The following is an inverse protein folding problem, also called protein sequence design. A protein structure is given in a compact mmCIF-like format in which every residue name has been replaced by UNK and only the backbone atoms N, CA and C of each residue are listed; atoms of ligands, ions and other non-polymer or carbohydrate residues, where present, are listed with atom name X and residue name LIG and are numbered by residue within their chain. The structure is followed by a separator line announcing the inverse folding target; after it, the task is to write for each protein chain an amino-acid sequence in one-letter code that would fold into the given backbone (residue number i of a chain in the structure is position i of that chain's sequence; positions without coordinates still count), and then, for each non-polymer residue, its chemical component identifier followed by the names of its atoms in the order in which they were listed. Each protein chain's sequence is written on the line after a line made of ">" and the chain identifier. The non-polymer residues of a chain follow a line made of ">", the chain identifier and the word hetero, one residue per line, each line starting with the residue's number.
data_IF_263827444955
#
_entry.id   IF_263827444955
#
_cell.length_a   1.000
_cell.length_b   1.000
_cell.length_c   1.000
_cell.angle_alpha   90.00
_cell.angle_beta   90.00
_cell.angle_gamma   90.00
#
_symmetry.space_group_name_H-M   'P 1'
#
loop_
_entity.id
_entity.type
_entity.pdbx_description
1 polymer ?
#
# COMPACT_ATOMS: atom_id res chain seq x y z
N UNK A 1 57.86 0.67 27.44
CA UNK A 1 56.67 0.60 27.86
C UNK A 1 55.87 1.72 26.98
N UNK A 2 56.48 2.85 25.80
CA UNK A 2 55.18 3.45 25.40
C UNK A 2 54.50 2.90 24.14
N UNK A 3 55.07 1.96 23.57
CA UNK A 3 53.91 1.37 22.88
C UNK A 3 52.87 0.44 23.04
N UNK A 4 52.63 0.53 24.31
CA UNK A 4 51.37 0.22 24.55
C UNK A 4 50.36 0.92 25.22
N UNK A 5 50.73 2.13 25.63
CA UNK A 5 49.78 3.03 25.76
C UNK A 5 49.46 4.39 24.37
N UNK A 6 50.19 4.18 23.55
CA UNK A 6 49.55 4.27 21.90
C UNK A 6 48.28 3.30 21.69
N UNK A 7 48.43 2.23 21.29
CA UNK A 7 47.42 1.27 20.88
C UNK A 7 46.48 1.35 22.21
N UNK A 8 46.25 1.65 23.10
CA UNK A 8 44.95 2.08 24.13
C UNK A 8 44.80 3.38 23.68
N UNK A 9 45.59 4.26 23.17
CA UNK A 9 45.04 5.39 23.20
C UNK A 9 43.77 5.64 21.47
N UNK A 10 44.55 4.89 20.45
CA UNK A 10 43.79 4.26 19.29
C UNK A 10 42.63 3.32 19.55
N UNK A 11 42.88 2.50 20.51
CA UNK A 11 41.47 1.69 20.83
C UNK A 11 40.41 2.34 21.83
N UNK A 12 40.72 3.83 21.96
CA UNK A 12 39.60 4.60 22.51
C UNK A 12 39.22 5.68 21.59
N UNK A 13 39.81 6.23 20.59
CA UNK A 13 39.35 7.04 20.12
C UNK A 13 38.78 6.03 18.96
N UNK A 14 38.62 5.18 18.61
CA UNK A 14 37.93 4.20 17.89
C UNK A 14 36.54 4.13 18.12
N UNK A 15 36.77 3.66 19.99
CA UNK A 15 35.60 3.66 20.96
C UNK A 15 34.59 4.97 20.65
N UNK A 16 35.13 5.71 21.01
CA UNK A 16 34.43 7.39 21.11
C UNK A 16 33.91 7.17 19.53
N UNK A 17 34.71 7.19 18.44
CA UNK A 17 34.16 7.59 17.15
C UNK A 17 33.36 6.34 17.00
N UNK A 18 32.91 5.08 17.09
CA UNK A 18 31.76 4.31 17.02
C UNK A 18 30.98 4.64 17.97
N UNK A 19 30.99 5.06 19.20
CA UNK A 19 29.72 5.91 19.81
C UNK A 19 29.18 6.82 19.58
N UNK A 20 29.95 7.79 18.92
CA UNK A 20 29.71 9.24 18.08
C UNK A 20 28.82 8.94 16.69
N UNK A 21 29.33 7.74 16.18
CA UNK A 21 28.29 7.27 15.14
C UNK A 21 27.22 6.62 15.47
N UNK A 22 27.29 5.86 15.88
CA UNK A 22 25.71 5.32 17.04
C UNK A 22 24.65 6.35 17.16
N UNK A 23 25.12 7.55 18.11
CA UNK A 23 24.65 8.46 18.73
C UNK A 23 23.78 9.26 17.49
N UNK A 24 24.43 9.53 16.95
CA UNK A 24 24.00 10.12 15.47
C UNK A 24 23.39 9.74 14.81
N UNK A 25 23.50 8.03 14.31
CA UNK A 25 22.82 7.11 13.61
C UNK A 25 21.19 7.00 14.32
N UNK A 26 21.07 6.76 16.01
CA UNK A 26 20.00 6.82 16.60
C UNK A 26 19.48 8.01 16.08
N UNK A 27 19.78 9.31 16.38
CA UNK A 27 19.23 10.65 16.71
C UNK A 27 18.53 10.94 15.06
N UNK A 28 19.20 10.69 14.34
CA UNK A 28 18.72 10.24 12.67
C UNK A 28 17.46 9.67 12.76
N UNK A 29 17.31 8.61 13.36
CA UNK A 29 16.42 7.13 13.57
C UNK A 29 15.06 8.22 13.85
N UNK A 30 15.33 8.93 15.22
CA UNK A 30 14.39 9.63 15.63
C UNK A 30 13.49 10.82 15.13
N UNK A 31 14.12 11.42 14.35
CA UNK A 31 14.09 12.62 13.29
C UNK A 31 12.84 12.01 12.30
N UNK A 32 13.48 10.84 11.36
CA UNK A 32 12.71 10.33 11.07
C UNK A 32 11.37 9.42 11.53
N UNK A 33 11.28 8.88 12.13
CA UNK A 33 10.36 8.28 12.55
C UNK A 33 8.81 9.68 13.27
N UNK A 34 9.90 10.76 13.88
CA UNK A 34 8.69 11.75 14.16
C UNK A 34 7.91 12.61 13.10
N UNK A 35 8.71 12.69 11.81
CA UNK A 35 8.41 13.25 10.74
C UNK A 35 7.39 12.46 10.28
N UNK A 36 7.65 11.03 10.12
CA UNK A 36 6.65 9.84 9.34
C UNK A 36 5.37 9.83 9.99
N UNK A 37 5.32 9.69 11.34
CA UNK A 37 4.07 10.04 12.43
C UNK A 37 3.60 11.42 12.57
N UNK A 38 4.81 12.69 11.69
CA UNK A 38 3.40 13.23 11.96
C UNK A 38 2.75 14.06 9.99
N UNK A 39 3.01 12.98 9.31
CA UNK A 39 2.62 13.25 8.25
C UNK A 39 1.88 12.10 8.13
N UNK A 40 1.79 10.92 9.14
CA UNK A 40 0.35 10.07 9.13
C UNK A 40 -0.99 10.88 9.86
N UNK A 41 -0.33 12.04 10.77
CA UNK A 41 -1.67 12.39 11.68
C UNK A 41 -1.85 13.99 10.41
N UNK A 42 -1.39 14.31 9.24
CA UNK A 42 -1.86 14.75 8.24
C UNK A 42 -2.52 14.46 7.75
N UNK A 43 -2.67 13.29 7.34
CA UNK A 43 -3.49 12.57 6.42
C UNK A 43 -4.54 12.23 6.64
N UNK A 44 -4.49 11.87 8.61
CA UNK A 44 -6.09 11.55 9.17
C UNK A 44 -6.79 11.91 8.44
N UNK A 45 -8.46 11.45 8.25
CA UNK A 45 -9.52 11.55 8.20
C UNK A 45 -10.15 11.86 9.33
N UNK A 46 -10.05 12.61 10.04
CA UNK A 46 -11.32 12.66 11.04
C UNK A 46 -12.56 12.49 11.16
N UNK A 47 -12.81 13.32 9.96
CA UNK A 47 -15.01 12.78 9.50
C UNK A 47 -14.90 13.54 7.91
N UNK A 48 -15.56 12.89 7.12
CA UNK A 48 -16.00 13.49 6.18
C UNK A 48 -17.62 14.06 5.90
N UNK A 49 -18.09 15.04 5.30
CA UNK A 49 -19.20 15.46 5.31
C UNK A 49 -19.94 14.29 4.93
N UNK A 50 -21.26 13.96 5.72
CA UNK A 50 -22.67 12.86 5.87
C UNK A 50 -21.76 11.78 6.15
N UNK A 51 -20.78 11.60 6.57
CA UNK A 51 -20.37 10.10 6.94
C UNK A 51 -20.89 9.90 8.47
N UNK A 52 -21.73 8.54 8.40
CA UNK A 52 -22.65 8.18 9.23
C UNK A 52 -20.77 7.63 10.72
N UNK A 53 -21.12 7.19 12.06
CA UNK A 53 -20.63 7.13 13.04
C UNK A 53 -19.47 5.50 12.33
N UNK A 54 -18.44 5.66 12.59
CA UNK A 54 -17.52 4.77 12.21
C UNK A 54 -16.25 4.50 13.47
N UNK A 55 -16.02 3.01 13.65
CA UNK A 55 -15.31 2.48 14.38
C UNK A 55 -13.70 2.49 13.95
N UNK A 56 -13.66 2.87 12.60
CA UNK A 56 -11.46 2.67 12.40
C UNK A 56 -11.41 3.82 12.08
N UNK A 57 -10.14 3.89 11.40
CA UNK A 57 -9.43 4.78 11.16
C UNK A 57 -9.48 4.69 9.11
N UNK A 58 -8.94 6.24 9.04
CA UNK A 58 -8.84 6.46 7.51
C UNK A 58 -8.08 7.58 7.52
N UNK A 59 -7.15 7.55 6.21
CA UNK A 59 -6.15 8.12 5.93
C UNK A 59 -6.14 8.68 4.26
N UNK A 60 -5.77 9.49 4.00
CA UNK A 60 -6.35 10.13 2.70
C UNK A 60 -4.76 11.44 2.44
N UNK A 61 -4.37 11.06 0.94
CA UNK A 61 -3.33 12.23 1.12
C UNK A 61 -2.40 11.52 -0.29
N UNK A 62 -1.38 12.27 -0.54
CA UNK A 62 -0.22 12.36 -1.83
C UNK A 62 0.96 11.70 -1.05
N UNK A 63 1.56 10.67 -1.98
CA UNK A 63 2.61 10.19 -1.80
C UNK A 63 3.33 10.67 -3.14
N UNK A 64 4.89 11.12 -3.24
CA UNK A 64 5.52 11.88 -4.17
C UNK A 64 5.98 10.75 -4.72
N UNK A 65 6.01 10.32 -5.83
CA UNK A 65 6.38 9.28 -6.88
C UNK A 65 7.74 9.50 -7.63
N UNK A 66 7.67 11.07 -7.63
CA UNK A 66 9.07 11.05 -8.51
C UNK A 66 9.36 12.74 -8.23
N UNK A 67 10.08 12.92 -7.92
CA UNK A 67 10.60 14.65 -7.41
C UNK A 67 10.85 15.22 -8.47
N UNK A 68 11.65 14.83 -9.56
CA UNK A 68 11.68 15.69 -10.49
C UNK A 68 11.35 15.79 -11.24
N UNK A 69 9.64 15.16 -11.71
CA UNK A 69 8.73 15.78 -12.72
C UNK A 69 7.28 16.05 -11.98
N UNK A 70 7.63 16.01 -10.24
CA UNK A 70 6.57 16.86 -9.49
C UNK A 70 5.38 15.68 -9.87
N UNK A 71 5.75 14.51 -9.61
CA UNK A 71 4.37 13.40 -9.92
C UNK A 71 4.12 13.01 -8.72
N UNK A 72 2.46 13.25 -8.08
CA UNK A 72 2.20 12.51 -6.63
C UNK A 72 1.05 11.49 -6.79
N UNK A 73 0.75 10.72 -6.43
CA UNK A 73 0.07 9.81 -6.36
C UNK A 73 -0.86 9.89 -5.06
N UNK A 74 -2.21 10.24 -4.76
CA UNK A 74 -3.36 10.09 -3.80
C UNK A 74 -3.92 8.54 -3.69
N UNK A 75 -3.89 8.78 -2.42
CA UNK A 75 -4.43 7.58 -1.86
C UNK A 75 -5.62 7.71 -0.69
N UNK A 76 -6.32 7.22 -0.18
CA UNK A 76 -7.28 6.59 1.09
C UNK A 76 -7.35 5.36 0.97
N UNK A 77 -6.46 5.47 2.53
CA UNK A 77 -6.78 4.12 3.05
C UNK A 77 -7.66 4.04 4.43
N UNK A 78 -8.54 2.98 4.69
CA UNK A 78 -9.00 2.96 5.59
C UNK A 78 -8.48 1.13 6.40
N UNK A 79 -8.85 1.23 7.90
CA UNK A 79 -7.81 0.20 8.49
C UNK A 79 -9.61 -0.61 8.53
N UNK A 80 -8.71 -2.13 8.95
CA UNK A 80 -9.78 -2.84 9.38
C UNK A 80 -10.81 -2.47 10.76
N UNK A 81 -12.34 -2.76 10.48
CA UNK A 81 -13.02 -2.53 11.88
C UNK A 81 -12.36 -3.02 12.77
N UNK A 82 -11.46 -4.04 13.06
CA UNK A 82 -11.38 -5.10 14.16
C UNK A 82 -9.72 -5.60 13.97
N UNK A 83 -8.89 -5.69 15.07
CA UNK A 83 -7.30 -6.37 15.07
C UNK A 83 -6.66 -5.58 14.00
N UNK A 84 -6.46 -4.42 13.64
CA UNK A 84 -5.63 -3.71 12.15
C UNK A 84 -4.53 -4.45 12.60
N UNK A 85 -4.02 -4.68 13.80
CA UNK A 85 -2.44 -5.33 13.24
C UNK A 85 -2.37 -6.59 12.83
N UNK A 86 -3.33 -7.39 13.47
CA UNK A 86 -2.93 -9.00 12.67
C UNK A 86 -4.27 -9.27 11.75
N UNK A 87 -4.07 -7.89 10.74
CA UNK A 87 -5.28 -7.73 9.55
C UNK A 87 -3.93 -7.55 8.35
N UNK A 88 -4.33 -8.53 7.37
CA UNK A 88 -3.79 -8.37 5.74
C UNK A 88 -3.72 -6.55 5.55
N UNK A 89 -2.74 -5.84 4.67
CA UNK A 89 -3.28 -5.00 3.94
C UNK A 89 -3.21 -5.34 2.38
N UNK A 90 -4.25 -4.51 1.91
CA UNK A 90 -4.73 -5.12 0.59
C UNK A 90 -4.72 -3.64 -0.21
N UNK A 91 -3.93 -3.84 -1.23
CA UNK A 91 -3.48 -2.36 -2.20
C UNK A 91 -4.94 -2.56 -3.15
N UNK A 92 -5.69 -1.79 -3.94
CA UNK A 92 -6.84 -2.31 -4.62
C UNK A 92 -6.54 -0.79 -5.84
N UNK A 93 -6.19 -1.77 -7.14
CA UNK A 93 -6.66 -0.64 -8.04
C UNK A 93 -7.98 -0.67 -9.25
N UNK A 94 -8.10 0.35 -9.41
CA UNK A 94 -9.13 0.03 -10.80
C UNK A 94 -8.86 0.11 -12.33
N UNK A 95 -9.42 -0.50 -13.11
CA UNK A 95 -8.77 -0.44 -14.23
C UNK A 95 -9.06 0.65 -15.19
N UNK A 96 -9.67 0.50 -16.63
CA UNK A 96 -10.10 1.69 -17.60
C UNK A 96 -8.80 1.17 -18.94
N UNK A 97 -7.96 1.34 -18.58
CA UNK A 97 -6.98 2.31 -18.04
C UNK A 97 -7.35 3.80 -17.68
N UNK A 98 -7.30 4.13 -16.60
CA UNK A 98 -7.72 5.36 -15.98
C UNK A 98 -9.00 5.78 -15.50
N UNK A 99 -9.50 4.79 -14.82
CA UNK A 99 -10.32 4.74 -13.92
C UNK A 99 -9.84 5.21 -12.31
N UNK A 100 -10.87 5.87 -11.57
CA UNK A 100 -10.56 6.18 -10.17
C UNK A 100 -10.59 4.73 -9.55
N UNK A 101 -9.57 4.57 -8.32
CA UNK A 101 -9.82 3.82 -7.80
C UNK A 101 -10.61 3.86 -5.79
N UNK A 102 -10.91 5.48 -6.55
CA UNK A 102 -11.74 5.50 -5.11
C UNK A 102 -13.30 5.93 -5.66
N UNK A 103 -13.53 6.43 -6.65
CA UNK A 103 -15.06 6.42 -7.02
C UNK A 103 -15.39 5.16 -7.42
N UNK A 104 -14.41 4.23 -8.15
CA UNK A 104 -15.22 2.82 -8.22
C UNK A 104 -15.06 1.92 -6.78
N UNK A 105 -13.69 1.32 -6.51
CA UNK A 105 -13.08 0.18 -5.67
C UNK A 105 -14.25 1.03 -4.41
N UNK A 106 -13.49 2.21 -3.73
CA UNK A 106 -14.30 2.74 -2.58
C UNK A 106 -15.44 3.13 -2.16
N UNK A 107 -16.09 3.43 -3.20
CA UNK A 107 -17.03 4.61 -2.76
C UNK A 107 -18.20 3.78 -3.58
N UNK A 108 -18.72 2.66 -4.35
CA UNK A 108 -19.38 2.08 -5.03
C UNK A 108 -19.04 0.57 -5.01
N UNK A 109 -18.12 0.11 -4.93
CA UNK A 109 -17.43 -1.20 -4.52
C UNK A 109 -17.57 -1.74 -3.08
N UNK A 110 -16.38 -2.12 -2.79
CA UNK A 110 -16.00 -2.93 -1.72
C UNK A 110 -15.18 -1.73 -0.59
N UNK A 111 -15.11 -0.78 -0.73
CA UNK A 111 -14.77 0.53 0.30
C UNK A 111 -16.28 0.47 1.58
N UNK A 112 -15.92 0.95 2.39
CA UNK A 112 -16.66 0.92 4.33
C UNK A 112 -17.59 1.80 3.72
N UNK A 113 -17.56 3.00 2.70
CA UNK A 113 -19.13 3.84 2.36
C UNK A 113 -19.25 3.35 0.59
N UNK A 114 -20.78 4.17 1.14
CA UNK A 114 -21.41 3.84 -0.57
C UNK A 114 -21.89 5.35 -1.01
N UNK A 115 -21.79 5.82 -2.04
CA UNK A 115 -22.20 6.92 -2.63
C UNK A 115 -24.19 6.76 -2.25
N UNK A 116 -24.63 7.78 -2.00
CA UNK A 116 -26.13 7.89 -2.07
C UNK A 116 -26.88 8.68 -2.97
N UNK A 117 -27.73 8.03 -3.91
CA UNK A 117 -28.27 8.64 -4.89
C UNK A 117 -29.36 10.29 -4.69
N UNK A 118 -28.41 11.38 -4.74
CA UNK A 118 -29.69 12.21 -4.78
C UNK A 118 -29.83 13.50 -3.33
N UNK A 119 -28.65 12.27 -2.64
CA UNK A 119 -28.41 13.20 -0.74
C UNK A 119 -26.98 13.16 -0.98
N UNK A 120 -26.31 14.27 -0.22
CA UNK A 120 -25.29 14.58 0.46
C UNK A 120 -24.31 13.12 1.22
N UNK A 121 -25.00 12.43 2.19
CA UNK A 121 -24.57 11.29 3.25
C UNK A 121 -24.42 10.48 1.96
N UNK A 122 -23.17 9.77 3.16
CA UNK A 122 -22.44 8.42 3.04
C UNK A 122 -23.71 6.98 3.43
N UNK A 123 -23.42 5.79 2.76
CA UNK A 123 -24.23 4.80 3.59
C UNK A 123 -22.93 4.14 4.05
N UNK A 124 -23.12 3.37 4.97
CA UNK A 124 -22.54 2.18 4.91
C UNK A 124 -22.77 0.98 4.34
N UNK A 125 -21.22 0.28 3.84
CA UNK A 125 -21.36 -0.59 2.64
C UNK A 125 -21.36 -2.07 4.23
N UNK A 126 -22.49 -2.33 4.00
CA UNK A 126 -22.13 -3.71 4.97
C UNK A 126 -21.72 -4.93 4.81
N UNK A 127 -21.36 -5.29 3.04
CA UNK A 127 -20.61 -6.25 2.51
C UNK A 127 -18.94 -5.26 2.56
N UNK A 128 -18.72 -4.41 2.81
CA UNK A 128 -17.18 -3.89 2.98
C UNK A 128 -16.08 -4.73 2.96
N UNK A 129 -14.95 -5.05 2.33
CA UNK A 129 -13.74 -5.89 2.70
C UNK A 129 -12.70 -5.54 4.34
N UNK A 130 -13.40 -4.46 4.50
CA UNK A 130 -12.54 -3.89 5.82
C UNK A 130 -13.34 -4.03 6.96
N UNK A 131 -14.39 -4.82 6.79
CA UNK A 131 -15.37 -5.95 7.92
C UNK A 131 -15.40 -6.71 7.97
N UNK A 132 -15.11 -7.49 9.09
CA UNK A 132 -15.73 -8.98 9.73
C UNK A 132 -17.18 -9.30 9.11
N UNK A 133 -16.91 -10.18 8.59
CA UNK A 133 -18.09 -11.23 8.32
C UNK A 133 -18.76 -11.86 8.98
N UNK A 134 -20.26 -12.04 9.75
CA UNK A 134 -20.91 -13.11 10.96
C UNK A 134 -21.51 -14.17 10.51
N UNK A 135 -21.51 -13.82 9.21
CA UNK A 135 -22.86 -14.95 8.50
C UNK A 135 -22.22 -15.96 7.01
N UNK A 136 -21.26 -16.72 7.79
CA UNK A 136 -20.26 -17.74 6.73
C UNK A 136 -21.73 -18.54 6.38
N UNK A 137 -22.86 -18.87 6.11
CA UNK A 137 -23.82 -19.52 5.56
C UNK A 137 -23.74 -19.83 4.39
N UNK A 138 -23.48 -19.01 3.51
CA UNK A 138 -23.71 -18.98 1.90
C UNK A 138 -22.33 -18.16 1.27
N UNK A 139 -21.57 -19.20 0.73
CA UNK A 139 -20.62 -19.07 -0.64
C UNK A 139 -20.09 -20.73 -0.81
N UNK A 140 -20.34 -21.31 -1.57
CA UNK A 140 -19.86 -22.76 -2.11
C UNK A 140 -18.95 -21.69 -3.06
N UNK A 141 -18.00 -22.11 -3.45
CA UNK A 141 -16.76 -22.35 -5.05
C UNK A 141 -15.75 -20.79 -3.85
N UNK A 142 -14.33 -21.71 -4.22
CA UNK A 142 -13.00 -21.06 -4.18
C UNK A 142 -12.72 -21.39 -2.37
N UNK A 143 -12.30 -22.61 -1.75
CA UNK A 143 -12.00 -22.88 -0.20
C UNK A 143 -10.74 -22.10 -0.20
N UNK A 144 -10.25 -21.27 -1.07
CA UNK A 144 -8.39 -20.44 -0.81
C UNK A 144 -8.26 -19.37 -0.24
N UNK A 145 -9.46 -18.42 -1.15
CA UNK A 145 -9.61 -17.01 -0.75
C UNK A 145 -11.09 -16.66 0.27
N UNK A 146 -11.52 -17.49 0.68
CA UNK A 146 -12.89 -17.54 0.97
C UNK A 146 -12.63 -17.44 2.90
N UNK A 147 -11.41 -17.68 3.10
CA UNK A 147 -11.16 -16.72 4.11
C UNK A 147 -10.69 -15.36 4.67
N UNK A 148 -10.98 -14.48 3.58
CA UNK A 148 -10.48 -12.85 3.42
C UNK A 148 -11.75 -12.39 4.90
N UNK A 149 -11.24 -12.76 5.58
CA UNK A 149 -11.84 -12.40 6.72
C UNK A 149 -11.03 -11.06 6.64
N UNK A 150 -11.76 -9.38 6.54
CA UNK A 150 -11.49 -8.26 7.02
C UNK A 150 -10.00 -7.98 6.84
N UNK A 151 -9.79 -6.93 5.65
CA UNK A 151 -8.21 -6.38 5.31
C UNK A 151 -8.39 -4.97 6.13
N UNK A 152 -6.88 -4.15 5.78
CA UNK A 152 -6.74 -2.90 6.18
C UNK A 152 -6.56 -2.74 4.31
N UNK A 153 -7.68 -1.64 3.98
CA UNK A 153 -7.81 -1.01 2.11
C UNK A 153 -7.08 -0.30 2.17
N UNK A 154 -5.81 -0.29 1.03
CA UNK A 154 -5.46 0.71 0.23
C UNK A 154 -6.16 1.37 -0.89
N UNK A 155 -6.55 2.35 -0.87
CA UNK A 155 -7.01 2.75 -2.66
C UNK A 155 -6.01 3.51 -3.14
N UNK A 156 -5.72 3.41 -4.40
CA UNK A 156 -4.59 3.73 -4.74
C UNK A 156 -5.14 4.84 -6.31
N UNK A 157 -5.16 6.01 -6.39
CA UNK A 157 -5.44 6.87 -7.78
C UNK A 157 -4.11 6.35 -8.67
N UNK A 158 -4.45 5.75 -9.69
CA UNK A 158 -3.27 5.59 -10.45
C UNK A 158 -3.20 4.99 -12.12
N UNK A 159 -2.92 5.82 -13.03
CA UNK A 159 -1.45 6.28 -12.49
C UNK A 159 -1.94 7.54 -12.46
N UNK A 160 -1.14 8.59 -12.79
CA UNK A 160 -0.61 10.28 -12.08
C UNK A 160 -2.18 10.86 -13.23
N UNK A 161 -2.53 11.74 -13.02
CA UNK A 161 -3.79 11.90 -13.89
C UNK A 161 -4.94 11.47 -13.78
N UNK A 162 -4.98 10.18 -13.01
CA UNK A 162 -6.17 9.87 -12.43
C UNK A 162 -6.72 10.45 -11.16
N UNK A 163 -8.25 10.88 -11.10
CA UNK A 163 -8.56 11.16 -9.84
C UNK A 163 -7.96 12.35 -9.18
N UNK A 164 -7.14 12.59 -8.31
CA UNK A 164 -6.61 13.09 -7.33
C UNK A 164 -5.05 13.40 -7.85
N UNK A 165 -4.50 12.24 -8.36
CA UNK A 165 -3.20 11.71 -9.02
C UNK A 165 -2.91 13.47 -9.88
N UNK A 166 -1.70 13.40 -9.54
CA UNK A 166 -1.07 14.49 -10.92
C UNK A 166 0.52 14.54 -11.30
N UNK A 167 0.86 15.14 -12.33
CA UNK A 167 2.32 15.50 -12.66
C UNK A 167 2.21 16.55 -12.88
N UNK A 168 3.30 17.18 -12.39
CA UNK A 168 3.58 18.91 -12.71
C UNK A 168 4.58 19.09 -14.46
N UNK A 169 4.68 17.75 -15.00
CA UNK A 169 5.19 17.65 -16.30
C UNK A 169 4.36 17.51 -17.22
N UNK A 170 4.00 18.27 -17.87
CA UNK A 170 2.81 17.90 -18.74
C UNK A 170 2.96 16.79 -20.04
N UNK A 171 4.11 16.92 -20.45
CA UNK A 171 4.98 15.53 -21.29
C UNK A 171 5.39 14.45 -20.94
N UNK A 172 4.21 14.22 -19.40
CA UNK A 172 4.55 12.87 -18.99
C UNK A 172 3.47 12.29 -19.39
N UNK A 173 2.04 12.94 -19.39
CA UNK A 173 0.83 11.92 -20.52
C UNK A 173 1.63 11.84 -21.52
N UNK A 174 2.70 12.00 -22.70
CA UNK A 174 3.07 11.49 -24.12
C UNK A 174 3.80 10.09 -23.64
N UNK A 175 4.00 10.24 -22.32
CA UNK A 175 5.14 8.64 -21.99
C UNK A 175 4.14 7.95 -20.88
N UNK A 176 2.95 8.12 -20.98
CA UNK A 176 1.67 7.23 -20.18
C UNK A 176 1.90 6.21 -20.70
N UNK A 177 2.32 4.72 -19.45
CA UNK A 177 2.12 3.44 -19.73
C UNK A 177 2.18 2.78 -18.82
N UNK A 178 2.16 1.44 -18.89
CA UNK A 178 1.82 0.29 -17.86
C UNK A 178 3.23 0.03 -17.18
N UNK A 179 4.34 0.06 -17.79
CA UNK A 179 5.94 0.24 -17.46
C UNK A 179 5.79 1.33 -16.40
N UNK A 180 5.46 2.73 -16.61
CA UNK A 180 5.61 4.08 -16.01
C UNK A 180 4.65 3.78 -14.77
N UNK A 181 3.53 3.44 -15.39
CA UNK A 181 2.60 3.32 -13.95
C UNK A 181 2.88 2.18 -13.01
N UNK A 182 3.88 1.25 -13.16
CA UNK A 182 4.10 0.14 -12.12
C UNK A 182 5.32 0.70 -11.34
N UNK A 183 6.43 1.63 -12.13
CA UNK A 183 7.75 1.97 -11.57
C UNK A 183 7.04 3.38 -10.62
N UNK A 184 6.02 4.02 -10.58
CA UNK A 184 5.56 5.59 -10.06
C UNK A 184 4.86 4.58 -8.58
N UNK A 185 3.95 3.12 -9.15
CA UNK A 185 3.50 2.49 -8.14
C UNK A 185 3.71 1.68 -7.06
N UNK A 186 5.03 1.21 -7.85
CA UNK A 186 6.12 0.77 -6.54
C UNK A 186 6.70 1.95 -5.84
N UNK A 187 7.24 2.75 -6.36
CA UNK A 187 7.61 4.22 -5.72
C UNK A 187 7.12 4.31 -4.57
N UNK A 188 5.27 4.70 -4.90
CA UNK A 188 4.69 4.59 -4.37
C UNK A 188 4.40 3.78 -2.71
N UNK A 189 4.44 2.76 -3.40
CA UNK A 189 4.39 1.24 -2.04
C UNK A 189 5.58 1.90 -1.24
N UNK A 190 6.81 2.03 -1.71
CA UNK A 190 7.89 2.05 -0.84
C UNK A 190 8.23 3.37 -0.09
N UNK A 191 7.59 4.39 -0.39
CA UNK A 191 7.37 5.90 0.37
C UNK A 191 6.43 5.65 1.59
N UNK A 192 5.22 4.83 1.17
CA UNK A 192 3.79 4.87 1.89
C UNK A 192 4.21 3.89 2.58
N UNK A 193 5.05 2.46 2.85
CA UNK A 193 5.61 1.82 4.12
C UNK A 193 6.66 2.72 4.73
N UNK A 194 7.11 3.73 4.59
CA UNK A 194 7.97 4.52 5.01
C UNK A 194 7.15 5.47 5.77
N UNK A 195 6.26 6.50 5.85
CA UNK A 195 5.14 6.80 6.13
C UNK A 195 4.14 5.76 6.97
N UNK A 196 4.33 4.33 6.82
CA UNK A 196 3.42 4.06 7.45
C UNK A 196 4.28 2.78 8.09
N UNK A 197 5.08 2.80 8.65
CA UNK A 197 6.39 1.24 9.16
C UNK A 197 5.41 0.30 9.49
N UNK A 198 4.21 0.39 10.45
CA UNK A 198 3.81 -0.07 11.80
C UNK A 198 2.90 -1.59 10.68
N UNK A 199 2.31 -0.85 9.28
CA UNK A 199 2.20 -1.66 8.14
C UNK A 199 3.06 -2.77 7.45
N UNK A 200 4.44 -2.55 8.01
CA UNK A 200 5.80 -3.39 6.58
C UNK A 200 5.61 -4.99 7.30
N UNK A 201 5.16 -5.14 8.56
CA UNK A 201 5.21 -6.58 8.89
C UNK A 201 3.81 -7.42 8.13
N UNK A 202 2.86 -6.46 7.66
CA UNK A 202 1.91 -6.87 7.73
C UNK A 202 1.37 -8.03 6.65
N UNK A 203 0.87 -9.38 6.30
CA UNK A 203 0.58 -9.62 4.75
C UNK A 203 0.02 -8.48 3.68
N UNK A 204 0.51 -8.54 2.72
CA UNK A 204 0.64 -7.59 1.77
C UNK A 204 0.12 -8.33 0.35
N UNK A 205 -1.59 -8.03 0.39
CA UNK A 205 -1.60 -8.50 -1.23
C UNK A 205 -2.06 -6.99 -2.20
N UNK A 206 -1.94 -7.59 -3.31
CA UNK A 206 -2.60 -6.25 -4.32
C UNK A 206 -3.62 -6.92 -4.98
N UNK A 207 -4.80 -6.73 -5.42
CA UNK A 207 -6.12 -6.46 -5.80
C UNK A 207 -6.22 -5.49 -6.75
N UNK A 208 -7.30 -6.24 -7.95
CA UNK A 208 -7.89 -5.21 -8.76
C UNK A 208 -8.72 -5.67 -9.61
N UNK A 209 -9.25 -4.53 -11.17
CA UNK A 209 -10.27 -5.49 -12.05
C UNK A 209 -10.13 -4.45 -13.14
N UNK A 210 -10.65 -5.21 -13.84
CA UNK A 210 -10.63 -4.50 -15.30
C UNK A 210 -9.45 -4.78 -16.13
N UNK A 211 -8.57 -3.57 -16.56
CA UNK A 211 -7.35 -3.45 -16.97
C UNK A 211 -6.52 -3.61 -16.19
N UNK A 212 -6.43 -3.26 -14.85
CA UNK A 212 -5.73 -3.46 -13.38
C UNK A 212 -5.03 -5.37 -13.66
N UNK A 213 -5.84 -5.79 -14.54
CA UNK A 213 -5.02 -7.36 -15.41
C UNK A 213 -4.06 -7.29 -15.79
N UNK A 214 -3.71 -5.98 -15.63
CA UNK A 214 -2.31 -5.55 -16.43
C UNK A 214 -1.27 -4.94 -14.87
N UNK A 215 -1.99 -4.05 -14.36
CA UNK A 215 -1.60 -3.03 -13.91
C UNK A 215 -0.74 -4.06 -12.28
N UNK A 216 -1.71 -5.06 -11.80
CA UNK A 216 -1.80 -5.70 -10.80
C UNK A 216 -0.67 -6.26 -10.66
N UNK A 217 -0.39 -7.81 -11.85
CA UNK A 217 1.03 -8.28 -12.04
C UNK A 217 2.14 -7.57 -12.47
N UNK A 218 1.66 -7.10 -12.74
CA UNK A 218 3.30 -6.03 -13.28
C UNK A 218 3.82 -5.29 -12.16
N UNK A 219 2.77 -4.52 -11.26
CA UNK A 219 3.51 -4.16 -9.98
C UNK A 219 3.68 -5.34 -8.52
N UNK A 220 2.93 -7.02 -8.70
CA UNK A 220 3.52 -7.54 -8.52
C UNK A 220 4.84 -8.29 -8.28
N UNK A 221 4.99 -8.30 -9.85
CA UNK A 221 6.39 -8.96 -10.49
C UNK A 221 7.35 -7.61 -10.08
N UNK A 222 7.06 -6.46 -9.68
CA UNK A 222 8.13 -5.23 -9.87
C UNK A 222 8.40 -5.25 -8.26
N UNK A 223 7.43 -5.51 -7.70
CA UNK A 223 8.05 -5.86 -6.07
C UNK A 223 8.80 -7.12 -5.42
N UNK A 224 8.40 -8.23 -6.36
CA UNK A 224 9.19 -9.72 -6.22
C UNK A 224 10.76 -9.23 -6.93
N UNK A 225 11.02 -8.70 -7.87
CA UNK A 225 12.29 -8.39 -8.21
C UNK A 225 13.06 -7.83 -7.50
N UNK A 226 12.36 -6.62 -7.01
CA UNK A 226 13.20 -5.63 -5.76
C UNK A 226 13.38 -6.53 -4.56
N UNK A 227 12.18 -7.19 -3.70
CA UNK A 227 12.28 -8.21 -2.90
C UNK A 227 13.83 -9.28 -2.97
N UNK A 228 14.06 -9.34 -4.37
CA UNK A 228 15.15 -10.68 -4.35
C UNK A 228 16.97 -9.48 -4.47
N UNK A 229 16.77 -7.91 -4.57
CA UNK A 229 17.73 -7.55 -4.50
C UNK A 229 17.87 -6.95 -3.26
N UNK A 230 16.89 -6.69 -1.95
CA UNK A 230 16.64 -5.94 -0.99
C UNK A 230 16.98 -7.49 0.22
N UNK A 231 17.68 -6.32 1.30
CA UNK A 231 17.53 -7.17 2.54
C UNK A 231 16.19 -7.74 3.15
N UNK A 232 16.44 -8.38 3.69
CA UNK A 232 15.20 -8.81 4.31
C UNK A 232 14.12 -8.02 4.95
N UNK A 233 14.64 -6.68 5.71
CA UNK A 233 14.17 -6.30 6.95
C UNK A 233 13.67 -5.06 5.67
N UNK A 234 14.24 -5.26 4.52
CA UNK A 234 13.39 -4.02 3.80
C UNK A 234 12.58 -4.47 2.67
N UNK A 235 12.00 -5.59 2.72
CA UNK A 235 11.39 -6.12 1.30
C UNK A 235 9.66 -5.86 1.99
N UNK A 236 8.90 -5.95 1.31
CA UNK A 236 7.57 -5.86 1.43
C UNK A 236 6.99 -7.59 1.19
N UNK A 237 6.23 -7.58 2.37
CA UNK A 237 5.49 -9.04 2.98
C UNK A 237 4.55 -9.44 1.67
N UNK A 238 4.74 -9.22 0.36
CA UNK A 238 3.53 -9.75 -0.87
C UNK A 238 3.61 -11.29 -0.61
N UNK A 239 2.46 -11.29 -0.70
CA UNK A 239 1.92 -12.99 -0.40
C UNK A 239 1.22 -13.43 -1.58
N UNK A 240 0.32 -12.58 -2.36
CA UNK A 240 -0.32 -12.65 -3.72
C UNK A 240 -1.04 -11.44 -3.83
N UNK A 241 -1.82 -11.76 -5.15
CA UNK A 241 -2.38 -10.88 -5.75
C UNK A 241 -3.64 -11.25 -6.63
N UNK A 242 -4.35 -11.00 -6.58
CA UNK A 242 -5.92 -11.11 -7.26
C UNK A 242 -6.25 -10.39 -8.43
N UNK A 243 -7.38 -11.07 -9.48
CA UNK A 243 -7.49 -9.88 -10.56
C UNK A 243 -8.70 -10.22 -10.55
N UNK A 244 -9.76 -9.36 -10.82
CA UNK A 244 -11.05 -9.60 -11.43
C UNK A 244 -11.40 -9.08 -12.72
N UNK A 245 -11.54 -9.99 -13.78
CA UNK A 245 -11.51 -9.86 -14.48
C UNK A 245 -12.59 -11.25 -15.47
N UNK A 246 -12.97 -11.38 -16.47
CA UNK A 246 -13.91 -12.27 -17.73
C UNK A 246 -13.31 -13.67 -17.44
N UNK A 247 -11.65 -13.79 -16.79
CA UNK A 247 -10.84 -14.90 -16.17
C UNK A 247 -10.24 -14.48 -15.22
N UNK A 248 -10.44 -14.77 -14.08
CA UNK A 248 -9.71 -15.03 -12.32
C UNK A 248 -8.50 -15.55 -12.39
N UNK A 249 -7.71 -14.64 -12.89
CA UNK A 249 -6.12 -14.87 -12.31
C UNK A 249 -5.90 -14.71 -10.95
N UNK A 250 -5.50 -15.70 -9.90
CA UNK A 250 -5.07 -16.44 -9.00
C UNK A 250 -3.60 -16.62 -8.43
N UNK A 251 -3.18 -15.81 -7.77
CA UNK A 251 -1.88 -15.97 -7.78
C UNK A 251 -1.19 -15.89 -6.54
N UNK A 252 -0.51 -16.84 -6.28
CA UNK A 252 0.31 -17.17 -4.68
C UNK A 252 1.84 -16.71 -4.63
N UNK A 253 2.42 -16.55 -3.99
CA UNK A 253 3.96 -16.11 -4.11
C UNK A 253 4.48 -17.20 -3.17
N UNK A 254 4.73 -17.99 -4.00
CA UNK A 254 5.18 -19.72 -2.97
C UNK A 254 6.75 -19.97 -3.73
N UNK A 255 7.68 -19.81 -2.75
CA UNK A 255 9.21 -19.81 -2.98
C UNK A 255 9.78 -19.18 -3.93
N UNK A 256 10.61 -19.06 -4.93
CA UNK A 256 10.94 -18.26 -6.00
C UNK A 256 10.24 -17.90 -7.03
N UNK A 257 8.94 -18.09 -7.37
CA UNK A 257 8.45 -18.52 -8.27
C UNK A 257 7.15 -17.66 -8.56
N UNK A 258 6.68 -16.60 -9.12
CA UNK A 258 5.50 -15.93 -9.03
C UNK A 258 4.43 -16.90 -10.20
N UNK A 259 3.58 -17.51 -9.94
CA UNK A 259 2.59 -18.34 -10.61
C UNK A 259 1.21 -17.71 -11.14
N UNK A 260 0.45 -17.55 -12.19
CA UNK A 260 -1.04 -17.04 -12.41
C UNK A 260 -1.54 -18.39 -12.59
N UNK A 261 -2.44 -18.65 -12.35
CA UNK A 261 -3.52 -19.85 -12.65
C UNK A 261 -4.29 -19.05 -12.71
N UNK A 262 -5.03 -19.04 -13.82
CA UNK A 262 -6.36 -18.52 -15.11
C UNK A 262 -7.55 -19.69 -14.31
N UNK A 263 -8.05 -18.99 -14.22
CA UNK A 263 -9.79 -19.77 -13.78
C UNK A 263 -10.64 -19.19 -14.65
N UNK A 264 -11.45 -19.65 -15.46
CA UNK A 264 -12.93 -19.27 -16.19
C UNK A 264 -13.56 -19.03 -15.00
N UNK A 265 -14.34 -17.82 -15.03
CA UNK A 265 -15.56 -17.63 -14.11
C UNK A 265 -16.76 -17.78 -15.11
N UNK A 266 -17.27 -19.10 -15.18
CA UNK A 266 -18.56 -19.64 -15.81
C UNK A 266 -19.36 -20.31 -14.21
#
# INVERSE_FOLDING_TARGET
>A
MAAVASKSHALCVLLLLSLSAAALGHSRKLLYEEEDEQEQKFDLVSRLPGQPEVSFQQYSGYVTVSESHGRALFYWFFEATQDVEKKPLLLWLNGGPGCSSIGYGAVEELGPFLMQKGVPELGLNEYSWNKARRDSKFVLFCDALLQITEANLLFLESPFGVGFSYTNTSSDYDRAGDELTAIDAHAFLLNWFKRFPQFKSHEFYIAGESYAGHYVPQLAEKVYEANKKSKEEDRINLKGFMVRTISVCESLVAGNKLKCNYKSAL
#
